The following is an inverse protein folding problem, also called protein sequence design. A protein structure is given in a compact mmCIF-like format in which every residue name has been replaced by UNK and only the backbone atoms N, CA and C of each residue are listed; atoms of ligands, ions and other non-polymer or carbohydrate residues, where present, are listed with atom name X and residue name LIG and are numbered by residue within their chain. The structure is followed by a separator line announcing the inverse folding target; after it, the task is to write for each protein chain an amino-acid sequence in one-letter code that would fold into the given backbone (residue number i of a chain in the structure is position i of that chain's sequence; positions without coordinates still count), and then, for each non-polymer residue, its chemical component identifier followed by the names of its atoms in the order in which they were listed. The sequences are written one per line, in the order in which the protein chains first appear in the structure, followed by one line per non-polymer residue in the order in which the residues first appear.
data_IF_499358312740
#
_entry.id   IF_499358312740
#
_cell.length_a   1.000
_cell.length_b   1.000
_cell.length_c   1.000
_cell.angle_alpha   90.00
_cell.angle_beta   90.00
_cell.angle_gamma   90.00
#
_symmetry.space_group_name_H-M   'P 1'
#
loop_
_entity.id
_entity.type
_entity.pdbx_description
1 polymer ?
#
# COMPACT_ATOMS: atom_id res chain seq x y z
N UNK A 1 -1.80 3.73 19.81
CA UNK A 1 -1.35 2.41 20.27
C UNK A 1 -1.71 1.13 19.41
N UNK A 2 -3.01 1.09 19.76
CA UNK A 2 -3.97 0.26 19.12
C UNK A 2 -3.76 -0.01 17.60
N UNK A 3 -3.71 1.04 16.89
CA UNK A 3 -3.34 0.87 15.21
C UNK A 3 -2.07 0.70 15.02
N UNK A 4 -0.91 1.04 15.66
CA UNK A 4 -0.03 0.81 15.79
C UNK A 4 0.73 -0.97 15.76
N UNK A 5 0.18 -1.28 17.20
CA UNK A 5 -0.46 -2.73 17.30
C UNK A 5 -1.00 -3.85 16.11
N UNK A 6 -1.87 -3.45 15.78
CA UNK A 6 -2.49 -3.93 14.72
C UNK A 6 -1.68 -4.24 13.28
N UNK A 7 -1.17 -3.25 12.93
CA UNK A 7 -0.24 -2.84 11.92
C UNK A 7 1.04 -3.22 12.37
N UNK A 8 1.93 -3.57 13.69
CA UNK A 8 3.00 -3.64 13.99
C UNK A 8 2.81 -5.85 13.73
N UNK A 9 1.38 -6.21 14.34
CA UNK A 9 0.95 -7.93 14.36
C UNK A 9 0.73 -8.15 12.63
N UNK A 10 -0.13 -7.62 12.47
CA UNK A 10 -0.28 -7.89 10.72
C UNK A 10 1.02 -8.13 9.69
N UNK A 11 1.71 -7.21 10.51
CA UNK A 11 2.84 -6.68 9.89
C UNK A 11 4.21 -8.02 9.66
N UNK A 12 3.96 -8.62 10.82
CA UNK A 12 5.14 -9.24 11.74
C UNK A 12 3.96 -11.09 11.15
N UNK A 13 2.84 -11.19 11.16
CA UNK A 13 2.20 -12.03 10.14
C UNK A 13 2.86 -12.43 8.55
N UNK A 14 2.65 -11.48 8.20
CA UNK A 14 2.61 -11.22 6.55
C UNK A 14 4.37 -11.33 6.17
N UNK A 15 5.24 -10.69 6.73
CA UNK A 15 6.58 -11.22 6.98
C UNK A 15 6.99 -12.68 7.00
N UNK A 16 6.21 -13.71 8.36
CA UNK A 16 6.09 -14.92 8.23
C UNK A 16 5.90 -15.49 6.86
N UNK A 17 4.34 -15.31 6.26
CA UNK A 17 3.97 -15.90 5.01
C UNK A 17 4.68 -15.39 3.46
N UNK A 18 5.42 -14.04 3.53
CA UNK A 18 6.35 -13.86 2.74
C UNK A 18 7.64 -14.84 2.51
N UNK A 19 8.37 -15.24 3.36
CA UNK A 19 9.12 -16.29 3.72
C UNK A 19 8.96 -17.90 3.16
N UNK A 20 7.77 -18.08 2.88
CA UNK A 20 7.11 -19.43 2.68
C UNK A 20 6.24 -19.28 1.32
N UNK A 21 6.08 -18.71 0.37
CA UNK A 21 5.48 -17.93 -0.76
C UNK A 21 6.05 -16.83 -1.54
N UNK A 22 7.44 -16.49 -0.97
CA UNK A 22 8.30 -16.03 -1.75
C UNK A 22 7.46 -13.91 -1.77
N UNK A 23 8.57 -13.48 -2.20
CA UNK A 23 8.79 -11.76 -1.95
C UNK A 23 7.44 -11.10 -3.19
N UNK A 24 8.01 -11.43 -4.20
CA UNK A 24 7.00 -11.24 -5.58
C UNK A 24 5.61 -11.81 -5.32
N UNK A 25 5.21 -12.65 -4.53
CA UNK A 25 3.93 -13.42 -4.52
C UNK A 25 3.34 -12.56 -3.78
N UNK A 26 3.63 -12.13 -2.03
CA UNK A 26 3.24 -11.76 -1.26
C UNK A 26 3.03 -10.01 -1.56
N UNK A 27 4.08 -9.26 -2.39
CA UNK A 27 3.83 -8.01 -2.93
C UNK A 27 2.43 -8.44 -3.64
N UNK A 28 2.08 -8.79 -4.75
CA UNK A 28 1.01 -9.25 -5.26
C UNK A 28 0.14 -8.98 -4.70
N UNK A 29 -0.35 -10.14 -3.57
CA UNK A 29 -1.53 -10.05 -2.46
C UNK A 29 -1.43 -8.94 -2.17
N UNK A 30 -0.27 -8.17 -1.23
CA UNK A 30 -0.52 -7.32 -0.48
C UNK A 30 -1.22 -6.23 -1.47
N UNK A 31 -0.84 -5.94 -2.40
CA UNK A 31 -1.43 -4.74 -3.80
C UNK A 31 -2.95 -5.07 -4.02
N UNK A 32 -3.24 -6.25 -4.15
CA UNK A 32 -4.52 -6.93 -4.36
C UNK A 32 -5.46 -6.56 -2.93
N UNK A 33 -5.21 -6.80 -2.02
CA UNK A 33 -5.75 -6.65 -0.92
C UNK A 33 -5.86 -5.06 -0.27
N UNK A 34 -5.16 -4.09 -0.54
CA UNK A 34 -4.73 -2.34 -0.72
C UNK A 34 -5.87 -2.61 -1.57
N UNK A 35 -6.09 -2.75 -2.73
CA UNK A 35 -6.87 -2.04 -4.13
C UNK A 35 -8.36 -2.53 -3.62
N UNK A 36 -8.59 -4.14 -3.28
CA UNK A 36 -10.09 -4.28 -2.84
C UNK A 36 -10.21 -3.82 -1.46
N UNK A 37 -9.57 -3.47 -0.53
CA UNK A 37 -9.84 -2.98 0.75
C UNK A 37 -10.36 -1.62 0.48
N UNK A 38 -9.64 -0.73 0.06
CA UNK A 38 -9.60 0.61 -0.56
C UNK A 38 -10.88 1.27 -1.14
N UNK A 39 -11.42 0.10 -2.23
CA UNK A 39 -12.69 0.28 -3.00
C UNK A 39 -13.68 -0.18 -1.83
N UNK A 40 -13.38 -0.82 -1.48
CA UNK A 40 -14.76 -1.40 0.16
C UNK A 40 -15.02 -0.39 0.39
N UNK A 41 -13.69 0.24 1.25
CA UNK A 41 -13.91 1.66 2.38
C UNK A 41 -14.49 2.33 1.59
N UNK A 42 -14.17 2.84 0.20
CA UNK A 42 -14.51 3.93 -0.25
C UNK A 42 -16.16 4.20 -0.16
N UNK A 43 -16.78 2.77 -0.74
CA UNK A 43 -18.48 2.52 -1.18
C UNK A 43 -19.07 2.48 0.43
N UNK A 44 -18.13 1.89 1.31
CA UNK A 44 -18.86 1.74 2.71
C UNK A 44 -18.94 3.25 3.46
N UNK A 45 -17.93 3.99 2.65
CA UNK A 45 -17.73 5.28 3.05
C UNK A 45 -19.28 6.35 2.86
N UNK A 46 -19.28 6.03 1.38
CA UNK A 46 -20.43 6.09 0.61
C UNK A 46 -22.13 6.19 0.81
N UNK A 47 -21.75 5.25 1.73
CA UNK A 47 -23.16 4.97 1.88
C UNK A 47 -23.52 5.17 3.59
N UNK A 48 -22.69 5.62 4.41
CA UNK A 48 -22.68 5.82 5.59
C UNK A 48 -23.07 4.67 6.39
N UNK A 49 -21.97 3.68 6.26
CA UNK A 49 -21.97 2.23 7.02
C UNK A 49 -22.24 2.36 7.70
N UNK A 50 -22.21 3.47 8.58
CA UNK A 50 -21.23 3.42 10.32
C UNK A 50 -19.66 3.27 10.39
N UNK A 51 -19.47 2.75 12.03
CA UNK A 51 -18.18 2.57 12.26
C UNK A 51 -17.62 1.26 11.92
N UNK A 52 -18.95 0.37 12.10
CA UNK A 52 -18.42 -1.15 11.83
C UNK A 52 -18.00 -1.39 10.24
N UNK A 53 -18.67 -0.65 9.10
CA UNK A 53 -18.69 -0.81 8.01
C UNK A 53 -17.19 0.10 7.52
N UNK A 54 -16.70 0.73 7.85
CA UNK A 54 -15.60 1.82 7.69
C UNK A 54 -14.36 0.74 8.68
N UNK A 55 -14.29 -0.11 9.92
CA UNK A 55 -13.32 -0.60 10.12
C UNK A 55 -12.54 -1.60 9.83
N UNK A 56 -13.67 -2.73 9.09
CA UNK A 56 -12.94 -4.09 8.61
C UNK A 56 -12.53 -3.77 7.15
N UNK A 57 -12.83 -3.02 6.40
CA UNK A 57 -11.80 -2.67 5.22
C UNK A 57 -10.86 -1.75 5.59
N UNK A 58 -10.95 -1.19 6.30
CA UNK A 58 -9.62 -0.05 6.99
C UNK A 58 -8.53 -1.26 7.40
N UNK A 59 -9.20 -2.45 8.03
CA UNK A 59 -7.90 -3.14 8.73
C UNK A 59 -7.07 -4.10 7.69
N UNK A 60 -7.84 -4.12 6.39
CA UNK A 60 -7.25 -4.43 4.99
C UNK A 60 -6.29 -3.98 4.80
N UNK A 61 -6.65 -2.69 4.19
CA UNK A 61 -5.80 -1.49 3.32
C UNK A 61 -4.45 -1.42 4.71
N UNK A 62 -4.65 -1.17 5.75
CA UNK A 62 -3.46 -0.67 6.81
C UNK A 62 -3.12 -1.73 7.28
N UNK A 63 -2.85 -3.40 7.00
CA UNK A 63 -2.79 -4.66 7.18
C UNK A 63 -1.67 -4.72 5.88
N UNK A 64 -2.24 -4.28 4.45
CA UNK A 64 -1.60 -4.26 3.11
C UNK A 64 -0.15 -2.94 3.06
N UNK A 65 0.00 -2.15 3.78
CA UNK A 65 0.82 -1.61 3.97
C UNK A 65 2.08 -1.73 4.68
N UNK A 66 1.83 -2.70 5.50
CA UNK A 66 2.97 -3.36 6.09
C UNK A 66 3.71 -4.24 4.94
N UNK A 67 2.58 -5.02 4.66
CA UNK A 67 2.95 -6.21 3.03
C UNK A 67 4.42 -5.38 2.58
N UNK A 68 2.95 -3.71 1.19
CA UNK A 68 3.98 -3.59 0.47
C UNK A 68 5.36 -2.32 0.93
N UNK A 69 5.01 -2.16 1.70
CA UNK A 69 6.15 -1.11 2.74
C UNK A 69 7.64 -1.78 2.91
N UNK A 70 7.60 -3.18 3.20
CA UNK A 70 8.55 -4.32 3.28
C UNK A 70 8.79 -5.02 2.55
N UNK A 71 8.33 -5.64 1.37
CA UNK A 71 8.24 -6.24 -0.16
C UNK A 71 8.30 -5.72 -1.01
N UNK A 72 7.83 -4.13 -1.48
CA UNK A 72 8.26 -3.38 -2.23
C UNK A 72 9.66 -2.63 -2.41
N UNK A 73 10.48 -2.39 -1.43
CA UNK A 73 11.55 -1.64 -1.22
C UNK A 73 12.78 -2.45 -1.35
N UNK A 74 12.70 -3.83 -0.72
CA UNK A 74 13.23 -5.24 -0.95
C UNK A 74 13.59 -5.57 -2.41
N UNK A 75 12.28 -6.18 -3.00
CA UNK A 75 12.58 -6.40 -4.38
C UNK A 75 13.31 -5.12 -5.26
N UNK A 76 12.96 -3.84 -5.17
CA UNK A 76 13.31 -2.93 -5.98
C UNK A 76 14.57 -3.22 -5.90
N UNK A 77 15.54 -3.17 -4.64
CA UNK A 77 16.77 -3.47 -4.35
C UNK A 77 17.37 -4.34 -4.58
N UNK A 78 16.92 -6.20 -4.63
CA UNK A 78 17.61 -7.45 -5.11
C UNK A 78 18.65 -7.18 -6.39
N UNK A 79 18.10 -6.13 -7.25
CA UNK A 79 19.91 -5.86 -8.19
C UNK A 79 20.57 -5.06 -8.32
N UNK A 80 20.53 -4.26 -7.05
CA UNK A 80 21.42 -2.46 -7.15
C UNK A 80 22.39 -3.12 -6.19
N UNK A 81 22.86 -4.46 -5.77
CA UNK A 81 24.15 -4.72 -4.83
C UNK A 81 25.12 -3.74 -4.40
N UNK A 82 25.92 -3.48 -5.05
CA UNK A 82 26.96 -2.29 -4.80
C UNK A 82 26.17 -0.82 -4.75
N UNK A 83 25.18 -0.60 -4.88
CA UNK A 83 23.80 0.56 -4.60
C UNK A 83 23.19 0.52 -4.32
N UNK A 84 22.81 -0.74 -3.05
CA UNK A 84 21.81 -0.85 -2.10
C UNK A 84 21.47 0.54 -1.46
N UNK A 85 22.00 0.82 -1.03
CA UNK A 85 22.33 2.02 -0.09
C UNK A 85 21.63 3.37 -1.07
N UNK A 86 22.11 3.58 -1.37
CA UNK A 86 21.32 4.60 -2.64
C UNK A 86 20.06 4.46 -3.44
N UNK A 87 20.01 3.17 -3.42
CA UNK A 87 18.65 2.52 -3.77
C UNK A 87 17.47 2.97 -2.90
N UNK A 88 18.07 2.38 -1.54
CA UNK A 88 17.40 3.01 -0.43
C UNK A 88 16.84 4.48 0.00
N UNK A 89 18.14 4.92 0.17
CA UNK A 89 17.80 6.75 0.22
C UNK A 89 16.86 6.92 -0.93
N UNK A 90 16.87 7.08 -1.91
CA UNK A 90 15.89 7.46 -3.39
C UNK A 90 14.68 7.04 -3.07
N UNK A 91 14.20 5.70 -2.71
CA UNK A 91 13.08 5.32 -2.17
C UNK A 91 12.18 5.66 -1.29
N UNK A 92 13.42 5.99 -0.43
CA UNK A 92 13.49 6.83 1.64
C UNK A 92 12.58 8.09 0.95
N UNK A 93 13.34 8.82 0.02
CA UNK A 93 13.29 10.15 -0.28
C UNK A 93 12.03 10.61 -1.46
N UNK A 94 11.38 9.59 -2.36
CA UNK A 94 10.20 9.29 -2.87
C UNK A 94 9.47 9.43 -2.05
N UNK A 95 9.15 8.25 -1.00
CA UNK A 95 7.91 8.03 0.40
C UNK A 95 7.85 9.86 1.05
N UNK A 96 9.02 10.07 1.02
CA UNK A 96 8.54 11.41 2.14
C UNK A 96 8.11 12.65 1.07
N UNK A 97 8.94 12.62 -0.12
CA UNK A 97 8.13 13.29 -0.81
C UNK A 97 6.47 13.32 -1.19
N UNK A 98 6.23 11.85 -1.69
CA UNK A 98 4.96 11.35 -2.11
C UNK A 98 4.02 12.23 -0.70
N UNK A 99 4.59 11.88 0.91
CA UNK A 99 3.32 11.90 1.83
C UNK A 99 3.48 13.37 2.40
N UNK A 100 4.56 14.31 1.91
CA UNK A 100 4.06 15.80 2.14
C UNK A 100 3.47 16.37 0.71
N UNK A 101 3.64 15.50 -0.21
CA UNK A 101 2.48 15.85 -1.39
C UNK A 101 0.81 15.72 -0.71
N UNK A 102 0.84 14.54 -0.55
CA UNK A 102 -0.50 13.42 -0.11
C UNK A 102 -0.64 14.89 1.41
N UNK A 103 -0.56 14.94 2.00
CA UNK A 103 -0.52 15.82 3.11
C UNK A 103 -1.46 17.33 3.02
N UNK A 104 -1.38 18.00 2.18
CA UNK A 104 -1.79 19.23 1.82
C UNK A 104 -3.28 19.05 0.97
N UNK A 105 -2.84 17.57 -0.09
CA UNK A 105 -4.38 17.57 -1.07
C UNK A 105 -5.11 17.02 0.09
N UNK A 106 -5.12 16.28 0.99
CA UNK A 106 -6.22 15.50 2.10
C UNK A 106 -6.25 16.52 2.42
N UNK A 107 -5.81 17.43 3.30
CA UNK A 107 -6.37 18.50 3.63
C UNK A 107 -7.09 19.76 3.24
N UNK A 108 -6.76 20.16 1.61
CA UNK A 108 -7.61 20.81 0.83
C UNK A 108 -8.99 19.79 0.35
N UNK A 109 -9.09 18.94 0.41
CA UNK A 109 -10.43 18.00 0.30
C UNK A 109 -10.75 18.08 1.03
N UNK A 110 -11.05 19.01 2.70
CA UNK A 110 -11.70 19.12 3.59
C UNK A 110 -11.49 17.57 4.36
N UNK A 111 -11.45 18.45 5.94
CA UNK A 111 -11.84 17.81 6.94
C UNK A 111 -13.46 17.04 7.68
N UNK A 112 -14.32 17.83 7.00
CA UNK A 112 -15.63 17.53 7.50
C UNK A 112 -16.43 16.77 6.96
N UNK A 113 -16.09 15.81 6.29
CA UNK A 113 -16.34 14.50 5.72
C UNK A 113 -15.63 13.25 5.80
N UNK A 114 -15.60 12.35 5.41
CA UNK A 114 -14.54 11.14 5.65
C UNK A 114 -14.35 10.74 4.19
N UNK A 115 -15.26 10.77 2.90
CA UNK A 115 -15.03 10.97 1.61
C UNK A 115 -14.22 10.97 0.89
N UNK A 116 -13.43 12.19 1.13
CA UNK A 116 -12.16 12.79 0.17
C UNK A 116 -11.08 12.26 0.66
N UNK A 117 -10.97 11.53 2.18
CA UNK A 117 -9.85 10.64 2.36
C UNK A 117 -10.18 9.42 2.07
N UNK A 118 -10.99 8.52 1.31
CA UNK A 118 -11.55 7.27 1.26
C UNK A 118 -11.20 7.06 -0.78
N UNK A 119 -12.32 8.24 -1.06
CA UNK A 119 -11.79 8.36 -2.97
C UNK A 119 -9.54 8.46 -2.33
N UNK A 120 -8.87 9.19 -2.06
CA UNK A 120 -7.81 9.46 -2.06
C UNK A 120 -7.08 7.67 -2.02
N UNK A 121 -7.88 7.08 -0.88
CA UNK A 121 -7.18 5.90 -0.39
C UNK A 121 -7.27 5.10 -1.70
N UNK A 122 -8.47 4.99 -2.15
CA UNK A 122 -9.00 4.18 -3.20
C UNK A 122 -8.21 4.73 -4.60
N UNK A 123 -7.90 5.75 -4.88
CA UNK A 123 -7.19 5.85 -6.17
C UNK A 123 -5.66 5.65 -6.01
N UNK A 124 -5.19 5.70 -4.99
CA UNK A 124 -3.63 5.18 -4.87
C UNK A 124 -3.37 3.69 -4.83
N UNK A 125 -4.55 3.22 -3.96
CA UNK A 125 -4.37 1.67 -4.12
C UNK A 125 -4.54 0.79 -5.41
N UNK A 126 -5.43 1.42 -6.10
CA UNK A 126 -5.72 1.14 -7.49
C UNK A 126 -4.37 1.42 -8.48
N UNK A 127 -4.02 2.74 -8.36
CA UNK A 127 -2.80 3.47 -9.25
C UNK A 127 -1.68 2.57 -8.95
N UNK A 128 -1.37 2.78 -7.44
CA UNK A 128 -0.26 1.27 -7.20
C UNK A 128 -0.42 -0.34 -7.68
N UNK A 129 -1.36 -1.02 -7.89
CA UNK A 129 -1.83 -2.08 -8.26
C UNK A 129 -1.69 -1.82 -10.16
N UNK A 130 -1.98 -0.84 -10.59
CA UNK A 130 -2.27 -0.58 -11.68
C UNK A 130 -0.19 -0.18 -11.99
N UNK A 131 0.20 0.27 -11.63
CA UNK A 131 1.64 0.86 -11.77
C UNK A 131 2.37 -1.10 -12.04
N UNK A 132 1.82 -1.91 -11.09
CA UNK A 132 2.88 -3.10 -11.13
C UNK A 132 2.46 -4.01 -11.90
N UNK A 133 1.03 -4.14 -12.79
CA UNK A 133 0.80 -5.05 -13.66
C UNK A 133 1.38 -4.21 -15.05
N UNK A 134 1.68 -2.51 -14.88
CA UNK A 134 1.82 -2.46 -16.37
C UNK A 134 3.29 -2.51 -16.51
N UNK A 135 4.01 -1.93 -15.30
CA UNK A 135 5.63 -1.23 -15.50
C UNK A 135 6.08 -2.90 -14.81
N UNK A 136 6.08 -4.03 -13.73
CA UNK A 136 6.95 -4.62 -13.41
C UNK A 136 6.26 -5.95 -14.00
N UNK A 137 4.89 -6.34 -13.93
CA UNK A 137 4.55 -7.43 -14.61
C UNK A 137 4.84 -7.17 -16.10
N UNK A 138 4.62 -6.47 -16.94
CA UNK A 138 4.80 -6.50 -18.02
C UNK A 138 6.35 -6.64 -18.76
N UNK A 139 7.29 -5.92 -17.99
CA UNK A 139 8.78 -5.68 -17.94
C UNK A 139 9.21 -8.01 -17.77
N UNK A 140 8.63 -8.30 -17.20
CA UNK A 140 8.77 -9.81 -17.40
C UNK A 140 8.25 -10.73 -18.44
N UNK A 141 7.35 -10.29 -19.09
CA UNK A 141 6.79 -10.69 -20.43
C UNK A 141 7.73 -10.22 -21.94
N UNK A 142 8.81 -9.91 -21.19
CA UNK A 142 9.82 -10.08 -22.71
C UNK A 142 10.47 -10.42 -22.59
N UNK A 143 10.60 -11.87 -23.29
CA UNK A 143 11.77 -12.73 -23.46
C UNK A 143 12.80 -11.64 -23.67
N UNK A 144 13.98 -11.86 -23.08
CA UNK A 144 15.43 -11.29 -23.47
C UNK A 144 15.56 -12.29 -24.57
#
# INVERSE_FOLDING_TARGET
AVNSLGIITAGQVFARVAAKIGEEKVLRIGLLTAALGGVTLFFMISIDAGLYGILIPLFFVVSSVGIVGTSAPSLAMQHHGAHAGSAAALIGVAQMLLGACMTPLVGLAGSQTAFPMGLIIMLCDLGALCCYFFFVARAKKRPE
#
